data_IF_750596437155
#
_entry.id   IF_750596437155
#
_cell.length_a   1.000
_cell.length_b   1.000
_cell.length_c   1.000
_cell.angle_alpha   90.00
_cell.angle_beta   90.00
_cell.angle_gamma   90.00
#
_symmetry.space_group_name_H-M   'P 1'
#
loop_
_entity.id
_entity.type
_entity.pdbx_description
1 polymer ?
#
# COMPACT_ATOMS: atom_id res chain seq x y z
N UNK A 1 37.09 56.07 6.88
CA UNK A 1 36.35 55.73 5.32
C UNK A 1 36.51 54.56 5.55
N UNK A 2 35.68 53.76 5.12
CA UNK A 2 35.68 52.22 4.53
C UNK A 2 36.88 51.23 4.46
N UNK A 3 37.26 50.13 4.83
CA UNK A 3 35.58 48.60 5.17
C UNK A 3 37.07 47.79 5.49
N UNK A 4 36.46 46.96 6.24
CA UNK A 4 36.78 45.57 6.34
C UNK A 4 36.54 44.21 5.59
N UNK A 5 37.08 43.68 5.14
CA UNK A 5 36.53 42.18 4.35
C UNK A 5 36.55 41.20 5.33
N UNK A 6 35.84 40.40 6.38
CA UNK A 6 36.30 39.53 6.48
C UNK A 6 35.87 38.16 5.73
N UNK A 7 36.71 37.24 5.48
CA UNK A 7 36.57 35.78 5.10
C UNK A 7 35.30 35.10 5.92
N UNK A 8 33.92 35.49 5.27
CA UNK A 8 32.58 34.41 5.48
C UNK A 8 32.85 32.76 4.88
N UNK A 9 33.79 32.24 5.83
CA UNK A 9 33.74 30.37 5.25
C UNK A 9 31.93 30.06 5.98
N UNK A 10 31.62 29.51 4.40
CA UNK A 10 30.50 29.23 4.32
C UNK A 10 30.81 27.58 4.76
N UNK A 11 30.24 27.06 5.72
CA UNK A 11 29.98 25.52 6.19
C UNK A 11 28.73 25.19 5.16
N UNK A 12 29.23 24.41 4.44
CA UNK A 12 27.94 23.63 3.79
C UNK A 12 26.97 22.75 4.54
N UNK A 13 25.79 23.00 4.74
CA UNK A 13 24.66 22.48 5.50
C UNK A 13 24.21 21.49 5.09
N UNK A 14 25.02 20.59 4.27
CA UNK A 14 24.72 19.02 3.71
C UNK A 14 25.14 17.99 4.51
N UNK A 15 25.79 17.84 5.16
CA UNK A 15 26.53 16.59 6.52
C UNK A 15 25.56 16.96 7.74
N UNK A 16 24.35 17.48 8.15
CA UNK A 16 23.74 17.50 9.23
C UNK A 16 22.76 16.69 9.40
N UNK A 17 22.20 16.06 8.14
CA UNK A 17 21.00 15.25 7.96
C UNK A 17 20.91 13.55 8.07
N UNK A 18 22.38 13.10 8.19
CA UNK A 18 22.26 11.36 8.44
C UNK A 18 22.62 11.00 9.31
N UNK A 19 22.54 11.93 10.67
CA UNK A 19 22.86 11.42 12.32
C UNK A 19 21.67 10.96 12.74
N UNK A 20 20.00 11.60 13.03
CA UNK A 20 18.94 11.17 13.39
C UNK A 20 17.77 10.17 13.15
N UNK A 21 18.47 9.11 11.82
CA UNK A 21 17.96 7.85 11.73
C UNK A 21 17.78 6.93 12.41
N UNK A 22 17.44 7.12 13.85
CA UNK A 22 17.34 6.10 14.97
C UNK A 22 17.04 4.91 13.93
N UNK A 23 17.35 3.64 14.85
CA UNK A 23 17.44 2.37 14.47
C UNK A 23 15.85 2.04 14.76
N UNK A 24 14.78 1.56 13.81
CA UNK A 24 13.68 1.88 14.10
C UNK A 24 13.11 0.35 14.90
N UNK A 25 12.99 0.87 16.31
CA UNK A 25 12.66 -0.42 16.88
C UNK A 25 11.35 -1.11 16.38
N UNK A 26 11.79 -2.14 16.45
CA UNK A 26 10.74 -3.47 15.94
C UNK A 26 9.68 -2.88 16.61
N UNK A 27 8.55 -2.30 15.91
CA UNK A 27 7.06 -2.48 16.57
C UNK A 27 6.51 -4.05 16.58
N UNK A 28 6.56 -4.46 18.19
CA UNK A 28 6.74 -5.60 18.62
C UNK A 28 4.69 -6.08 18.27
N UNK A 29 4.38 -4.73 17.88
CA UNK A 29 2.65 -5.08 17.78
C UNK A 29 2.03 -4.90 16.51
N UNK A 30 3.09 -5.18 15.49
CA UNK A 30 2.73 -4.83 13.90
C UNK A 30 2.26 -6.68 13.96
N UNK A 31 1.18 -6.60 13.45
CA UNK A 31 0.69 -8.13 12.86
C UNK A 31 1.78 -8.73 12.26
N UNK A 32 2.55 -9.74 12.28
CA UNK A 32 3.37 -10.64 11.98
C UNK A 32 2.98 -11.51 10.80
N UNK A 33 2.57 -11.86 9.51
CA UNK A 33 2.19 -12.59 8.66
C UNK A 33 3.28 -13.47 7.90
N UNK A 34 4.61 -13.11 8.53
CA UNK A 34 5.60 -13.84 7.50
C UNK A 34 5.33 -15.56 6.93
N UNK A 35 4.79 -16.18 8.52
CA UNK A 35 4.86 -17.24 8.21
C UNK A 35 3.64 -17.93 7.88
N UNK A 36 3.01 -17.56 7.34
CA UNK A 36 1.61 -17.37 6.55
C UNK A 36 1.93 -17.94 5.41
N UNK A 37 1.89 -19.36 4.88
CA UNK A 37 2.89 -19.65 3.42
C UNK A 37 1.70 -20.59 2.88
N UNK A 38 0.64 -20.76 3.49
CA UNK A 38 -0.72 -21.90 2.91
C UNK A 38 -1.81 -20.74 3.25
N UNK A 39 -2.35 -21.80 2.24
CA UNK A 39 -4.05 -21.37 1.82
C UNK A 39 -4.86 -22.48 3.44
N UNK A 40 -4.47 -22.88 3.40
CA UNK A 40 -4.88 -23.54 5.00
C UNK A 40 -5.11 -22.84 6.31
N UNK A 41 -3.75 -22.52 6.42
CA UNK A 41 -3.22 -21.50 7.54
C UNK A 41 -3.77 -20.12 7.56
N UNK A 42 -4.05 -19.69 6.39
CA UNK A 42 -4.24 -18.08 6.48
C UNK A 42 -6.10 -18.20 6.62
N UNK A 43 -6.75 -19.43 5.94
CA UNK A 43 -7.83 -19.72 6.33
C UNK A 43 -8.67 -20.21 7.87
N UNK A 44 -7.41 -20.73 8.87
CA UNK A 44 -7.67 -20.24 10.03
C UNK A 44 -8.08 -19.63 10.58
N UNK A 45 -6.97 -18.30 10.13
CA UNK A 45 -6.95 -17.50 10.94
C UNK A 45 -7.78 -16.41 10.42
N UNK A 46 -8.64 -16.52 8.93
CA UNK A 46 -9.62 -16.00 8.45
C UNK A 46 -11.46 -16.56 9.76
N UNK A 47 -10.84 -17.48 9.68
CA UNK A 47 -11.97 -18.01 11.14
C UNK A 47 -11.73 -17.88 12.80
N UNK A 48 -10.64 -17.23 12.88
CA UNK A 48 -10.38 -16.54 13.93
C UNK A 48 -10.49 -15.11 13.83
N UNK A 49 -11.26 -14.49 13.03
CA UNK A 49 -11.18 -12.98 12.67
C UNK A 49 -10.35 -12.24 12.62
N UNK A 50 -9.09 -13.09 12.48
CA UNK A 50 -7.94 -12.08 12.30
C UNK A 50 -7.22 -11.86 10.96
N UNK A 51 -7.77 -12.54 9.63
CA UNK A 51 -7.43 -11.84 8.50
C UNK A 51 -9.38 -12.49 7.67
N UNK A 52 -9.37 -11.82 6.87
CA UNK A 52 -10.38 -11.72 5.97
C UNK A 52 -9.92 -12.39 4.07
N UNK A 53 -11.06 -12.55 3.82
CA UNK A 53 -10.69 -13.00 1.71
C UNK A 53 -11.45 -11.74 1.85
N UNK A 54 -10.55 -11.66 0.43
CA UNK A 54 -10.91 -10.26 -0.51
C UNK A 54 -10.51 -10.80 -2.05
N UNK A 55 -11.40 -9.94 -3.14
CA UNK A 55 -11.18 -9.94 -4.15
C UNK A 55 -10.04 -8.82 -4.64
N UNK A 56 -8.97 -8.89 -4.78
CA UNK A 56 -8.49 -7.82 -5.46
C UNK A 56 -8.65 -6.59 -6.33
N UNK A 57 -8.69 -7.11 -7.33
CA UNK A 57 -9.51 -6.18 -8.39
C UNK A 57 -11.07 -6.55 -8.22
N UNK A 58 -11.59 -5.30 -7.35
CA UNK A 58 -13.09 -5.10 -7.12
C UNK A 58 -14.22 -5.68 -7.74
N UNK A 59 -14.98 -6.68 -7.44
CA UNK A 59 -15.66 -7.07 -8.56
C UNK A 59 -16.77 -6.00 -8.90
N UNK A 60 -17.19 -4.81 -8.31
CA UNK A 60 -18.11 -4.24 -8.36
C UNK A 60 -17.70 -3.20 -9.52
N UNK A 61 -16.52 -3.49 -9.61
CA UNK A 61 -15.46 -2.37 -11.02
C UNK A 61 -15.41 -3.41 -11.92
N UNK A 62 -16.22 -4.78 -12.32
CA UNK A 62 -15.70 -5.69 -13.43
C UNK A 62 -14.89 -6.68 -12.75
N UNK A 63 -14.22 -6.89 -11.68
CA UNK A 63 -13.79 -7.92 -11.59
C UNK A 63 -13.72 -9.11 -11.47
N UNK A 64 -13.12 -9.84 -11.87
CA UNK A 64 -13.48 -11.72 -12.01
C UNK A 64 -13.79 -12.30 -10.35
N UNK A 65 -15.27 -12.56 -10.63
CA UNK A 65 -15.45 -13.06 -9.19
C UNK A 65 -15.17 -14.50 -8.69
N UNK A 66 -14.88 -15.15 -10.13
CA UNK A 66 -14.76 -16.31 -10.09
C UNK A 66 -13.28 -16.69 -10.16
N UNK A 67 -11.94 -15.91 -10.35
CA UNK A 67 -10.54 -16.08 -10.54
C UNK A 67 -9.96 -16.44 -9.31
N UNK A 68 -9.28 -17.58 -9.29
CA UNK A 68 -8.34 -18.11 -8.21
C UNK A 68 -7.47 -17.04 -7.75
N UNK A 69 -6.98 -16.27 -8.79
CA UNK A 69 -5.65 -15.38 -8.66
C UNK A 69 -6.16 -13.90 -8.23
N UNK A 70 -7.40 -13.46 -8.41
CA UNK A 70 -8.57 -12.65 -7.81
C UNK A 70 -8.08 -12.43 -6.53
N UNK A 71 -8.46 -13.89 -5.68
CA UNK A 71 -8.35 -13.99 -4.69
C UNK A 71 -7.30 -13.75 -3.37
N UNK A 72 -7.36 -12.68 -2.49
CA UNK A 72 -6.26 -12.51 -1.88
C UNK A 72 -6.65 -12.62 0.32
N UNK A 73 -5.90 -12.39 1.07
CA UNK A 73 -5.85 -12.42 2.45
C UNK A 73 -5.33 -11.00 2.96
N UNK A 74 -5.99 -10.50 3.76
CA UNK A 74 -5.79 -9.47 4.54
C UNK A 74 -6.15 -9.10 5.36
N UNK A 75 -5.83 -7.83 6.64
CA UNK A 75 -6.47 -7.80 8.02
C UNK A 75 -8.03 -7.20 7.47
N UNK A 76 -8.83 -7.04 8.66
CA UNK A 76 -9.90 -6.53 8.83
C UNK A 76 -9.95 -4.74 8.97
N UNK A 77 -8.50 -4.55 9.23
CA UNK A 77 -8.28 -3.23 9.22
C UNK A 77 -8.05 -2.48 7.83
N UNK A 78 -7.38 -3.61 7.20
CA UNK A 78 -7.24 -2.80 5.64
C UNK A 78 -8.01 -3.09 4.80
N UNK A 79 -8.84 -4.25 5.20
CA UNK A 79 -10.36 -4.51 4.65
C UNK A 79 -11.36 -3.42 4.20
N UNK A 80 -11.20 -2.66 5.87
CA UNK A 80 -12.53 -1.51 5.78
C UNK A 80 -11.43 -0.56 4.88
N UNK A 81 -10.67 -0.29 5.08
CA UNK A 81 -9.69 1.07 4.18
C UNK A 81 -9.76 0.70 2.78
N UNK A 82 -9.39 -1.00 2.39
CA UNK A 82 -10.18 -1.36 0.65
C UNK A 82 -11.73 -0.63 0.41
N UNK A 83 -12.47 -0.75 1.31
CA UNK A 83 -14.03 -0.52 1.06
C UNK A 83 -14.53 1.11 0.63
N UNK A 84 -13.69 1.70 1.56
CA UNK A 84 -13.70 3.35 1.40
C UNK A 84 -12.90 3.31 -0.16
N UNK A 85 -12.22 2.86 -0.12
CA UNK A 85 -11.00 3.35 -1.84
C UNK A 85 -11.70 2.62 -2.79
N UNK A 86 -12.66 1.10 -2.60
CA UNK A 86 -13.45 1.15 -3.24
C UNK A 86 -14.68 2.19 -4.14
N UNK A 87 -15.32 2.73 -2.86
CA UNK A 87 -16.49 3.47 -3.32
C UNK A 87 -15.57 4.55 -3.66
N UNK A 88 -14.57 4.83 -3.82
CA UNK A 88 -13.89 6.35 -4.45
C UNK A 88 -13.75 5.84 -6.36
N UNK A 89 -13.12 4.47 -5.88
CA UNK A 89 -12.81 4.09 -7.11
C UNK A 89 -14.19 4.03 -7.97
N UNK A 90 -15.73 3.94 -7.21
CA UNK A 90 -15.98 3.41 -8.18
C UNK A 90 -17.03 4.92 -9.03
N UNK A 91 -17.04 6.09 -8.20
CA UNK A 91 -17.45 7.54 -8.43
C UNK A 91 -16.54 7.85 -9.63
N UNK A 92 -15.04 7.74 -9.33
CA UNK A 92 -13.84 8.04 -10.70
C UNK A 92 -14.34 7.37 -11.71
N UNK A 93 -15.02 6.01 -11.69
CA UNK A 93 -15.38 5.18 -13.16
C UNK A 93 -16.65 5.89 -13.53
N UNK A 94 -17.50 6.35 -12.73
CA UNK A 94 -19.06 7.08 -12.51
C UNK A 94 -18.71 7.87 -13.94
N UNK A 95 -17.88 8.89 -13.29
CA UNK A 95 -17.48 10.57 -13.72
C UNK A 95 -16.63 10.29 -14.88
N UNK A 96 -16.08 8.85 -15.06
CA UNK A 96 -15.38 8.85 -16.45
C UNK A 96 -13.91 9.80 -15.98
N UNK A 97 -13.52 9.66 -15.07
CA UNK A 97 -11.82 10.59 -14.25
C UNK A 97 -11.41 8.97 -14.77
N UNK A 98 -11.02 7.85 -14.38
CA UNK A 98 -11.06 6.53 -14.71
C UNK A 98 -10.94 5.48 -15.50
N UNK A 99 -10.33 4.67 -16.25
CA UNK A 99 -10.94 3.53 -17.36
C UNK A 99 -10.25 2.47 -17.60
N UNK A 100 -9.13 2.63 -16.70
CA UNK A 100 -7.80 1.73 -16.47
C UNK A 100 -7.42 1.51 -14.92
N UNK A 101 -7.38 0.19 -14.47
CA UNK A 101 -6.93 -0.24 -12.69
C UNK A 101 -5.87 -1.20 -13.16
N UNK A 102 -4.68 -0.82 -12.25
CA UNK A 102 -4.00 -2.34 -11.95
C UNK A 102 -3.86 -2.25 -10.39
N UNK A 103 -3.60 -3.69 -10.06
CA UNK A 103 -3.31 -3.99 -8.58
C UNK A 103 -2.25 -4.74 -8.58
N UNK A 104 -1.52 -4.01 -7.59
CA UNK A 104 0.02 -4.85 -7.48
C UNK A 104 0.42 -4.96 -5.57
N UNK A 105 -0.05 -6.51 -5.27
CA UNK A 105 0.24 -7.04 -3.82
C UNK A 105 1.80 -7.02 -3.87
N UNK A 106 2.34 -7.11 -2.76
CA UNK A 106 3.50 -6.89 -2.37
C UNK A 106 3.30 -7.72 -1.29
N UNK A 107 4.96 -8.94 -1.16
CA UNK A 107 4.67 -9.71 -0.37
C UNK A 107 6.05 -9.85 0.41
N UNK A 108 5.76 -10.37 1.76
CA UNK A 108 7.83 -10.68 1.84
C UNK A 108 7.76 -11.86 2.70
N UNK A 109 8.87 -12.24 2.04
CA UNK A 109 9.40 -13.83 1.59
C UNK A 109 8.30 -14.75 1.33
N UNK A 110 8.04 -15.62 1.88
CA UNK A 110 7.17 -16.68 1.08
C UNK A 110 5.45 -16.41 1.54
N UNK A 111 5.28 -15.57 2.26
CA UNK A 111 4.01 -15.32 2.71
C UNK A 111 2.77 -15.07 1.52
N UNK A 112 1.87 -15.62 1.95
CA UNK A 112 0.34 -15.57 0.82
C UNK A 112 -0.10 -14.51 1.43
N UNK A 113 0.09 -13.65 2.38
CA UNK A 113 -0.39 -12.00 3.24
C UNK A 113 0.34 -11.00 2.43
N UNK A 114 0.25 -10.47 1.52
CA UNK A 114 0.81 -9.04 0.90
C UNK A 114 0.89 -8.20 2.24
N UNK A 115 1.52 -7.57 2.64
CA UNK A 115 2.18 -6.12 3.48
C UNK A 115 1.39 -5.33 2.94
N UNK A 116 1.60 -4.86 1.43
CA UNK A 116 0.97 -3.68 1.14
C UNK A 116 -0.41 -4.17 -0.20
N UNK A 117 -0.64 -3.89 -0.77
CA UNK A 117 -1.48 -3.47 -1.90
C UNK A 117 -1.43 -1.97 -2.47
N UNK A 118 -0.79 -2.18 -3.90
CA UNK A 118 -0.76 -0.93 -4.71
C UNK A 118 -1.90 -1.15 -5.65
N UNK A 119 -2.58 0.27 -5.56
CA UNK A 119 -3.87 0.44 -6.47
C UNK A 119 -3.75 1.29 -7.39
N UNK A 120 -3.66 1.26 -8.46
CA UNK A 120 -3.32 2.22 -9.64
C UNK A 120 -3.99 2.62 -11.12
N UNK A 121 -4.55 3.97 -10.93
CA UNK A 121 -5.67 4.00 -11.73
C UNK A 121 -5.53 5.27 -12.56
N UNK A 122 -5.87 4.93 -14.04
CA UNK A 122 -5.21 6.23 -14.75
C UNK A 122 -6.96 6.15 -15.89
N UNK A 123 -6.86 7.22 -16.27
CA UNK A 123 -7.56 7.38 -18.08
C UNK A 123 -7.10 6.90 -19.02
N UNK A 124 -7.06 6.15 -19.78
CA UNK A 124 -6.01 5.91 -21.07
C UNK A 124 -5.98 7.35 -22.32
N UNK A 125 -6.65 7.97 -22.28
CA UNK A 125 -6.77 9.26 -23.08
C UNK A 125 -6.50 10.49 -22.41
N UNK A 126 -6.54 10.62 -20.80
CA UNK A 126 -6.35 12.14 -20.64
C UNK A 126 -5.23 12.17 -19.67
N UNK A 127 -4.02 11.13 -19.68
CA UNK A 127 -3.07 11.48 -19.23
C UNK A 127 -3.10 11.49 -16.87
N UNK A 128 -2.08 11.50 -16.42
CA UNK A 128 -1.97 11.24 -15.28
C UNK A 128 -2.24 9.90 -14.86
N UNK A 129 -2.34 9.59 -13.50
CA UNK A 129 -2.43 8.22 -12.73
C UNK A 129 -2.04 8.51 -11.63
N UNK A 130 -2.73 8.18 -10.48
CA UNK A 130 -3.05 7.86 -9.14
C UNK A 130 -2.57 6.71 -8.10
N UNK A 131 -1.93 6.63 -7.56
CA UNK A 131 -1.43 5.81 -6.87
C UNK A 131 -1.87 5.86 -5.34
N UNK A 132 -2.60 4.92 -4.90
CA UNK A 132 -3.11 4.72 -3.13
C UNK A 132 -2.03 3.55 -3.28
N UNK A 133 -1.41 3.29 -2.14
CA UNK A 133 -0.73 2.32 -1.12
C UNK A 133 -1.72 1.64 -0.01
N UNK A 134 -2.97 0.75 -0.09
CA UNK A 134 -3.36 -0.17 1.09
C UNK A 134 -2.19 -0.86 2.33
N UNK A 135 -1.61 -0.21 3.52
CA UNK A 135 -0.99 -1.31 3.81
C UNK A 135 -1.54 -2.12 4.57
N UNK A 136 -1.32 -3.42 4.92
CA UNK A 136 -1.88 -4.62 5.44
C UNK A 136 -1.52 -5.17 6.39
N UNK A 137 0.03 -4.75 6.78
CA UNK A 137 0.97 -5.08 8.15
C UNK A 137 2.21 -4.69 7.73
#
# INVERSE_FOLDING_TARGET
MLLALGALILVSAAMAQEADRAPATPDLTAPDFTSITTKAAANRLVRAGRLVKIHYFPTELGGPAKDRYNIGYITPEAAEARELLIGTLERDVEDGTIDQMRIVPDYKGTSIVPTRIRFMAWHSERGGEFEVVLEVW
#
